data_IF_177366422678
#
_entry.id   IF_177366422678
#
_cell.length_a   1.000
_cell.length_b   1.000
_cell.length_c   1.000
_cell.angle_alpha   90.00
_cell.angle_beta   90.00
_cell.angle_gamma   90.00
#
_symmetry.space_group_name_H-M   'P 1'
#
loop_
_entity.id
_entity.type
_entity.pdbx_description
1 polymer ?
#
# COMPACT_ATOMS: atom_id res chain seq x y z
N UNK A 1 1.63 5.63 -7.54
CA UNK A 1 0.32 5.37 -8.11
C UNK A 1 0.54 4.31 -9.23
N UNK A 2 -0.98 3.72 -9.79
CA UNK A 2 -0.99 2.98 -10.88
C UNK A 2 -1.23 4.38 -12.21
N UNK A 3 -2.12 5.11 -12.17
CA UNK A 3 -1.85 6.22 -12.75
C UNK A 3 -1.52 7.70 -11.78
N UNK A 4 -1.15 8.42 -12.66
CA UNK A 4 -0.48 9.92 -12.19
C UNK A 4 -1.83 10.39 -11.93
N UNK A 5 -3.37 10.65 -12.51
CA UNK A 5 -4.40 11.00 -12.42
C UNK A 5 -4.67 11.17 -10.41
N UNK A 6 -4.34 9.80 -10.03
CA UNK A 6 -4.65 9.48 -9.11
C UNK A 6 -3.98 10.06 -7.72
N UNK A 7 -3.02 10.95 -7.95
CA UNK A 7 -2.68 12.07 -7.21
C UNK A 7 -3.69 13.19 -7.30
N UNK A 8 -4.63 13.79 -8.05
CA UNK A 8 -5.26 14.55 -8.07
C UNK A 8 -6.32 14.29 -7.12
N UNK A 9 -6.71 13.64 -6.92
CA UNK A 9 -7.72 13.03 -6.33
C UNK A 9 -7.51 12.43 -4.40
N UNK A 10 -6.38 12.30 -4.21
CA UNK A 10 -5.95 13.20 -2.69
C UNK A 10 -6.32 14.15 -2.13
N UNK A 11 -7.09 14.35 -0.76
CA UNK A 11 -6.72 15.55 -0.23
C UNK A 11 -6.08 15.38 0.89
N UNK A 12 -5.34 16.95 1.84
CA UNK A 12 -4.74 16.28 2.92
C UNK A 12 -5.41 15.71 4.24
N UNK A 13 -6.61 16.47 3.88
CA UNK A 13 -7.28 15.92 4.83
C UNK A 13 -7.96 14.18 5.12
N UNK A 14 -7.64 13.77 4.06
CA UNK A 14 -8.02 12.10 3.84
C UNK A 14 -7.30 11.22 4.61
N UNK A 15 -8.71 10.36 4.89
CA UNK A 15 -7.81 8.73 5.71
C UNK A 15 -7.37 7.88 4.87
N UNK A 16 -6.57 7.35 5.01
CA UNK A 16 -5.65 6.32 3.75
C UNK A 16 -5.77 5.09 4.28
N UNK A 17 -6.69 4.26 3.79
CA UNK A 17 -7.07 2.72 4.25
C UNK A 17 -6.65 1.60 3.45
N UNK A 18 -5.26 1.07 3.58
CA UNK A 18 -4.93 0.08 3.01
C UNK A 18 -5.99 -1.32 3.18
N UNK A 19 -6.86 -1.98 1.81
CA UNK A 19 -7.57 -2.84 2.02
C UNK A 19 -6.63 -4.17 2.04
N UNK A 20 -6.28 -4.15 1.21
CA UNK A 20 -5.20 -5.66 0.65
C UNK A 20 -3.90 -5.53 1.14
N UNK A 21 -3.34 -4.75 1.96
CA UNK A 21 -1.82 -5.04 2.47
C UNK A 21 -1.87 -6.38 3.52
N UNK A 22 -2.88 -7.12 3.49
CA UNK A 22 -2.48 -8.30 4.48
C UNK A 22 -2.23 -9.15 2.91
N UNK A 23 -2.96 -8.86 1.54
CA UNK A 23 -2.30 -10.07 0.76
C UNK A 23 -1.20 -9.35 -0.32
N UNK A 24 -0.42 -8.87 0.51
CA UNK A 24 1.00 -8.28 -0.01
C UNK A 24 1.76 -9.10 -0.92
N UNK A 25 1.63 -9.25 -2.18
CA UNK A 25 2.38 -10.45 -2.98
C UNK A 25 3.10 -9.83 -4.09
N UNK A 26 4.42 -10.13 -4.67
CA UNK A 26 5.06 -10.34 -5.77
C UNK A 26 3.91 -9.60 -7.21
N UNK A 27 3.85 -8.54 -7.60
CA UNK A 27 3.21 -7.88 -8.96
C UNK A 27 1.77 -7.96 -8.97
N UNK A 28 1.38 -7.42 -7.60
CA UNK A 28 0.02 -7.64 -6.69
C UNK A 28 -0.36 -6.09 -6.64
N UNK A 29 -1.01 -5.59 -7.62
CA UNK A 29 -1.37 -3.86 -7.14
C UNK A 29 -1.92 -3.81 -5.57
N UNK A 30 -2.01 -2.83 -4.93
CA UNK A 30 -2.36 -2.35 -3.72
C UNK A 30 -3.13 -1.63 -3.75
N UNK A 31 -4.90 -2.30 -3.37
CA UNK A 31 -6.00 -1.22 -2.90
C UNK A 31 -5.69 -0.14 -1.97
N UNK A 32 -6.00 1.26 -2.28
CA UNK A 32 -5.98 2.08 -1.38
C UNK A 32 -6.95 2.90 -0.96
N UNK A 33 -7.76 3.12 -0.51
CA UNK A 33 -9.48 3.40 0.00
C UNK A 33 -8.88 4.63 0.81
N UNK A 34 -8.86 6.02 0.01
CA UNK A 34 -9.22 7.14 0.26
C UNK A 34 -10.36 7.56 0.95
N UNK A 35 -10.57 7.94 2.36
CA UNK A 35 -11.77 8.30 2.80
C UNK A 35 -11.73 9.90 2.97
N UNK A 36 -12.19 10.86 2.56
CA UNK A 36 -12.74 12.60 2.50
C UNK A 36 -13.14 12.30 3.56
N UNK A 37 -13.20 13.75 4.30
CA UNK A 37 -13.56 14.36 5.26
C UNK A 37 -14.89 14.26 5.44
N UNK A 38 -15.45 14.55 3.94
CA UNK A 38 -17.06 15.12 3.38
C UNK A 38 -17.80 13.85 3.29
N UNK A 39 -17.12 12.49 3.53
CA UNK A 39 -17.86 11.01 3.90
C UNK A 39 -18.06 10.04 2.40
N UNK A 40 -17.00 11.10 1.23
CA UNK A 40 -16.86 10.22 0.14
C UNK A 40 -15.51 9.65 0.79
N UNK A 41 -16.10 8.06 -0.71
CA UNK A 41 -14.76 7.63 -0.82
C UNK A 41 -14.21 7.17 -1.86
N UNK A 42 -13.07 6.59 -2.44
CA UNK A 42 -12.54 6.69 -3.65
C UNK A 42 -11.43 5.38 -3.82
N UNK A 43 -11.54 4.39 -4.35
CA UNK A 43 -10.37 3.40 -4.15
C UNK A 43 -9.53 3.79 -5.43
N UNK A 44 -8.20 3.95 -4.71
CA UNK A 44 -7.09 3.73 -5.68
C UNK A 44 -6.39 2.56 -5.77
N UNK A 45 -5.66 2.36 -6.94
CA UNK A 45 -4.48 1.32 -7.29
C UNK A 45 -3.14 1.74 -7.14
N UNK A 46 -1.77 0.88 -6.49
CA UNK A 46 -0.69 1.13 -6.09
C UNK A 46 -0.17 0.46 -6.32
N UNK A 47 0.75 0.55 -7.61
CA UNK A 47 1.91 -0.58 -7.81
C UNK A 47 2.97 -0.18 -6.78
N UNK A 48 3.30 -1.51 -6.61
CA UNK A 48 5.26 -1.16 -6.06
C UNK A 48 6.41 -2.31 -6.89
N UNK A 49 6.90 -2.28 -6.75
CA UNK A 49 8.87 -2.99 -7.20
C UNK A 49 9.23 -3.94 -5.97
N UNK A 50 8.88 -3.84 -4.42
CA UNK A 50 9.21 -5.01 -4.30
C UNK A 50 8.64 -6.86 -4.98
N UNK A 51 10.77 -6.81 -4.17
CA UNK A 51 10.70 -8.24 -4.97
C UNK A 51 10.11 -9.27 -3.69
N UNK A 52 10.53 -10.52 -3.68
CA UNK A 52 10.11 -11.60 -2.17
C UNK A 52 10.81 -11.50 -1.18
N UNK A 53 11.81 -11.19 -1.30
CA UNK A 53 12.60 -11.05 0.02
C UNK A 53 12.46 -9.25 0.28
N UNK A 54 11.99 -8.42 0.12
CA UNK A 54 11.58 -7.06 0.37
C UNK A 54 10.11 -7.55 1.04
N UNK A 55 9.09 -8.52 0.23
CA UNK A 55 8.29 -8.44 0.78
C UNK A 55 8.04 -9.18 2.30
N UNK A 56 9.15 -10.35 2.47
CA UNK A 56 9.29 -10.54 3.46
C UNK A 56 9.78 -10.12 4.37
N UNK A 57 10.75 -8.96 4.47
CA UNK A 57 11.53 -8.01 5.64
C UNK A 57 10.09 -6.85 6.08
N UNK A 58 8.84 -6.82 4.70
CA UNK A 58 8.02 -6.24 5.23
C UNK A 58 7.14 -6.75 6.44
N UNK A 59 6.80 -7.93 6.25
CA UNK A 59 6.57 -8.86 6.83
C UNK A 59 6.82 -9.53 8.27
N UNK A 60 8.20 -8.87 8.49
CA UNK A 60 8.77 -9.30 9.44
C UNK A 60 9.13 -7.73 10.18
N UNK A 61 8.42 -6.68 9.31
CA UNK A 61 8.73 -5.15 10.09
C UNK A 61 10.27 -4.90 10.06
N UNK A 62 11.08 -5.58 9.57
CA UNK A 62 12.17 -4.57 8.74
C UNK A 62 13.24 -6.00 8.10
N UNK A 63 14.18 -5.52 7.35
CA UNK A 63 14.83 -6.23 7.06
C UNK A 63 16.01 -6.99 7.94
N UNK A 64 16.70 -6.73 9.11
CA UNK A 64 16.90 -7.42 10.40
C UNK A 64 16.51 -8.32 11.14
N UNK A 65 14.70 -8.06 11.12
CA UNK A 65 13.97 -8.80 11.83
C UNK A 65 13.99 -10.04 10.78
N UNK A 66 13.86 -10.02 9.54
CA UNK A 66 14.05 -11.43 8.51
C UNK A 66 15.26 -11.94 8.82
N UNK A 67 16.46 -11.54 9.08
CA UNK A 67 17.84 -12.04 9.13
C UNK A 67 17.69 -12.62 10.76
N UNK A 68 17.08 -11.74 11.46
CA UNK A 68 17.43 -12.35 13.16
C UNK A 68 16.29 -13.76 13.20
N UNK A 69 15.32 -13.99 12.45
CA UNK A 69 14.21 -14.99 12.21
C UNK A 69 14.86 -16.20 11.32
N UNK A 70 15.72 -15.88 10.86
CA UNK A 70 16.41 -17.02 10.08
C UNK A 70 17.73 -18.28 11.09
#
# INVERSE_FOLDING_TARGET
>A
FSRWEDYEKLREDDLLDFIDIKDFALDKPIELLLKHADGTTELINLKHSYNSTQIQWFKAGSALNALTRQ
#
